data_IF_535000451996
#
_entry.id   IF_535000451996
#
_cell.length_a   1.000
_cell.length_b   1.000
_cell.length_c   1.000
_cell.angle_alpha   90.00
_cell.angle_beta   90.00
_cell.angle_gamma   90.00
#
_symmetry.space_group_name_H-M   'P 1'
#
loop_
_entity.id
_entity.type
_entity.pdbx_description
1 polymer ?
#
# COMPACT_ATOMS: atom_id res chain seq x y z
N UNK A 1 12.22 -2.01 -18.83
CA UNK A 1 11.62 -1.75 -17.55
C UNK A 1 11.79 -2.79 -16.72
N UNK A 2 11.95 -2.26 -15.23
CA UNK A 2 11.94 -2.98 -13.56
C UNK A 2 10.72 -2.59 -12.78
N UNK A 3 10.19 -3.52 -12.22
CA UNK A 3 8.56 -2.97 -11.87
C UNK A 3 8.89 -2.46 -10.55
N UNK A 4 9.73 -2.64 -9.84
CA UNK A 4 10.21 -2.15 -8.42
C UNK A 4 9.96 -0.26 -8.85
N UNK A 5 10.87 0.28 -9.75
CA UNK A 5 10.89 1.23 -9.83
C UNK A 5 9.82 1.98 -10.55
N UNK A 6 9.42 1.73 -11.53
CA UNK A 6 8.03 2.22 -12.45
C UNK A 6 6.87 2.08 -11.18
N UNK A 7 6.85 1.09 -10.20
CA UNK A 7 6.29 1.40 -8.89
C UNK A 7 6.36 2.55 -8.46
N UNK A 8 7.49 2.74 -7.96
CA UNK A 8 7.87 3.92 -7.33
C UNK A 8 7.28 5.21 -8.07
N UNK A 9 7.44 5.27 -9.48
CA UNK A 9 7.27 6.31 -10.48
C UNK A 9 5.15 6.71 -10.61
N UNK A 10 4.63 5.48 -10.04
CA UNK A 10 3.52 5.45 -10.19
C UNK A 10 2.79 5.72 -8.93
N UNK A 11 3.22 5.37 -7.90
CA UNK A 11 2.90 5.69 -6.63
C UNK A 11 3.03 7.28 -6.43
N UNK A 12 4.11 7.89 -6.99
CA UNK A 12 4.66 9.37 -6.85
C UNK A 12 3.43 10.31 -7.93
N UNK A 13 3.25 9.98 -9.07
CA UNK A 13 2.37 10.14 -10.01
C UNK A 13 0.89 10.18 -9.33
N UNK A 14 0.39 8.94 -8.72
CA UNK A 14 -1.03 8.97 -8.55
C UNK A 14 -1.03 10.13 -7.26
N UNK A 15 -0.20 10.25 -6.08
CA UNK A 15 -0.40 11.48 -5.65
C UNK A 15 -0.31 12.50 -6.17
N UNK A 16 0.28 12.54 -7.14
CA UNK A 16 0.50 13.71 -7.79
C UNK A 16 -0.95 14.39 -8.62
N UNK A 17 -1.28 13.58 -8.76
CA UNK A 17 -2.52 13.38 -9.58
C UNK A 17 -3.73 14.02 -8.39
N UNK A 18 -3.58 13.40 -7.23
CA UNK A 18 -4.58 13.60 -6.35
C UNK A 18 -4.25 15.02 -5.66
N UNK A 19 -3.07 15.55 -5.52
CA UNK A 19 -2.42 16.79 -4.65
C UNK A 19 -2.77 17.74 -5.62
N UNK A 20 -2.78 17.70 -7.15
CA UNK A 20 -2.89 18.96 -8.16
C UNK A 20 -4.20 18.75 -8.73
N UNK A 21 -4.81 17.59 -8.79
CA UNK A 21 -6.36 17.74 -9.51
C UNK A 21 -6.00 17.48 -11.12
N UNK A 22 -4.73 16.81 -11.31
CA UNK A 22 -4.38 16.83 -12.62
C UNK A 22 -4.51 15.17 -13.15
N UNK A 23 -5.23 15.40 -13.87
CA UNK A 23 -5.65 13.76 -15.04
C UNK A 23 -4.65 13.18 -15.69
N UNK A 24 -3.44 14.18 -16.20
CA UNK A 24 -2.29 13.88 -17.45
C UNK A 24 -1.26 12.61 -16.20
N UNK A 25 -1.46 12.91 -14.88
CA UNK A 25 -0.69 12.20 -14.11
C UNK A 25 -1.07 10.88 -13.58
N UNK A 26 -2.28 11.34 -13.70
CA UNK A 26 -2.95 10.17 -13.30
C UNK A 26 -2.96 9.31 -14.50
N UNK A 27 -3.44 9.63 -15.86
CA UNK A 27 -3.37 8.98 -17.24
C UNK A 27 -2.23 8.08 -17.40
N UNK A 28 -0.79 8.79 -17.18
CA UNK A 28 0.68 8.12 -17.54
C UNK A 28 0.55 7.23 -15.52
N UNK A 29 -0.03 7.46 -14.79
CA UNK A 29 -0.04 5.99 -13.82
C UNK A 29 -0.64 5.01 -13.77
N UNK A 30 -1.69 5.09 -14.26
CA UNK A 30 -3.01 4.05 -14.44
C UNK A 30 -2.62 3.57 -15.90
N UNK A 31 -2.25 4.31 -16.88
CA UNK A 31 -1.62 3.33 -18.09
C UNK A 31 -0.16 2.42 -17.88
N UNK A 32 0.64 2.93 -16.98
CA UNK A 32 1.94 2.28 -16.80
C UNK A 32 1.85 1.05 -16.14
N UNK A 33 0.90 1.53 -14.76
CA UNK A 33 0.32 0.36 -14.19
C UNK A 33 -0.30 -0.97 -14.55
N UNK A 34 -1.24 -0.64 -15.71
CA UNK A 34 -2.10 -1.82 -16.40
C UNK A 34 -1.33 -2.24 -17.42
N UNK A 35 -0.10 -1.61 -18.25
CA UNK A 35 1.06 -2.39 -18.75
C UNK A 35 1.96 -2.94 -17.98
N UNK A 36 2.21 -2.84 -16.54
CA UNK A 36 3.05 -3.99 -15.92
C UNK A 36 1.86 -5.38 -15.42
N UNK A 37 0.53 -5.14 -15.06
CA UNK A 37 -0.77 -6.27 -15.05
C UNK A 37 -0.81 -6.84 -16.24
N UNK A 38 -1.18 -6.49 -17.21
CA UNK A 38 -1.02 -7.20 -18.56
C UNK A 38 0.46 -7.92 -19.08
N UNK A 39 1.50 -7.03 -19.02
CA UNK A 39 2.51 -7.56 -19.59
C UNK A 39 4.17 -7.77 -18.47
N UNK A 40 3.72 -8.37 -17.09
CA UNK A 40 4.68 -8.97 -16.17
C UNK A 40 4.33 -10.31 -15.62
N UNK A 41 3.84 -10.85 -16.34
CA UNK A 41 3.51 -12.64 -16.34
C UNK A 41 3.49 -13.74 -17.01
N UNK A 42 4.52 -14.33 -16.75
CA UNK A 42 5.00 -15.93 -17.99
C UNK A 42 4.43 -17.16 -17.02
N UNK A 43 3.58 -17.85 -17.17
CA UNK A 43 3.41 -19.01 -17.09
C UNK A 43 2.29 -18.96 -15.42
N UNK A 44 1.71 -18.06 -15.37
CA UNK A 44 1.13 -17.61 -14.36
C UNK A 44 1.81 -16.74 -13.24
N UNK A 45 3.12 -16.32 -13.40
CA UNK A 45 4.49 -16.09 -12.32
C UNK A 45 4.07 -14.38 -12.78
N UNK A 46 4.88 -13.58 -11.76
CA UNK A 46 5.08 -12.05 -12.12
C UNK A 46 6.75 -11.75 -11.80
N UNK A 47 6.59 -11.43 -12.94
CA UNK A 47 8.27 -10.68 -13.23
C UNK A 47 8.91 -9.71 -13.18
N UNK A 48 9.76 -9.53 -12.93
CA UNK A 48 10.92 -8.37 -12.57
C UNK A 48 11.33 -7.18 -13.47
N UNK A 49 11.35 -8.00 -14.82
CA UNK A 49 11.80 -7.21 -16.04
C UNK A 49 11.12 -7.42 -16.95
N UNK A 50 11.52 -6.50 -18.11
CA UNK A 50 10.51 -6.42 -19.39
C UNK A 50 11.36 -6.02 -20.25
N UNK A 51 11.93 -6.15 -20.97
CA UNK A 51 13.17 -5.42 -22.10
C UNK A 51 12.55 -5.80 -23.65
N UNK A 52 11.87 -4.99 -24.58
CA UNK A 52 11.55 -5.12 -25.72
C UNK A 52 9.90 -5.81 -25.41
N UNK A 53 9.30 -5.66 -24.82
CA UNK A 53 8.40 -6.60 -24.40
C UNK A 53 8.39 -8.01 -23.81
N UNK A 54 9.56 -8.14 -23.42
CA UNK A 54 9.83 -9.90 -22.88
C UNK A 54 10.02 -10.03 -21.38
N UNK A 55 9.00 -10.35 -20.80
CA UNK A 55 8.99 -10.61 -19.61
C UNK A 55 10.05 -11.46 -19.49
N UNK A 56 10.91 -11.46 -18.24
CA UNK A 56 12.27 -12.01 -17.70
C UNK A 56 12.19 -11.83 -16.44
N UNK A 57 13.07 -13.10 -15.41
CA UNK A 57 13.37 -12.73 -14.56
C UNK A 57 12.12 -12.72 -13.20
N UNK A 58 12.41 -13.76 -12.19
CA UNK A 58 11.00 -13.72 -11.33
C UNK A 58 11.16 -12.36 -10.31
N UNK A 59 9.71 -12.34 -10.19
CA UNK A 59 9.80 -10.62 -9.22
C UNK A 59 9.91 -10.75 -7.77
N UNK A 60 11.13 -9.86 -7.44
CA UNK A 60 11.62 -10.14 -5.75
C UNK A 60 10.43 -9.50 -5.14
N UNK A 61 10.78 -9.37 -3.61
CA UNK A 61 10.15 -8.73 -2.71
C UNK A 61 10.26 -7.43 -2.84
N UNK A 62 10.90 -6.93 -3.33
CA UNK A 62 10.78 -5.30 -3.73
C UNK A 62 9.56 -4.68 -5.01
N UNK A 63 9.83 -6.06 -5.94
CA UNK A 63 8.63 -5.79 -7.00
C UNK A 63 7.30 -5.70 -6.66
N UNK A 64 6.93 -6.66 -5.55
CA UNK A 64 5.88 -6.99 -5.21
C UNK A 64 5.23 -5.50 -4.32
N UNK A 65 6.45 -5.50 -3.11
CA UNK A 65 6.11 -4.47 -1.91
C UNK A 65 5.82 -3.26 -2.78
N UNK A 66 6.98 -2.69 -3.54
CA UNK A 66 6.37 -1.25 -4.27
C UNK A 66 6.00 -1.09 -4.74
N UNK A 67 4.79 -2.53 -5.69
CA UNK A 67 3.62 -3.00 -6.81
C UNK A 67 2.86 -2.74 -6.24
N UNK A 68 2.38 -3.38 -5.09
CA UNK A 68 0.96 -3.60 -4.09
C UNK A 68 1.09 -2.20 -3.83
N UNK A 69 1.64 -1.29 -3.53
CA UNK A 69 2.10 -0.36 -2.33
C UNK A 69 1.39 1.06 -3.89
N UNK A 70 1.99 0.98 -5.20
CA UNK A 70 1.74 1.54 -6.26
C UNK A 70 -0.20 1.25 -6.42
N UNK A 71 -0.54 0.27 -6.88
CA UNK A 71 -2.10 -0.17 -6.73
C UNK A 71 -2.83 0.20 -5.71
N UNK A 72 -2.48 0.04 -5.08
CA UNK A 72 -3.49 0.79 -3.82
C UNK A 72 -3.26 1.94 -3.37
N UNK A 73 -1.83 2.78 -4.08
CA UNK A 73 -2.45 4.41 -4.09
C UNK A 73 -2.68 5.29 -5.51
N UNK A 74 -2.90 3.82 -6.50
CA UNK A 74 -3.77 4.04 -7.39
C UNK A 74 -5.34 3.79 -6.90
N UNK A 75 -5.78 3.08 -6.27
CA UNK A 75 -7.08 3.02 -5.68
C UNK A 75 -7.63 4.34 -4.82
N UNK A 76 -6.31 4.95 -4.08
CA UNK A 76 -6.74 6.19 -3.27
C UNK A 76 -7.02 7.32 -4.32
N UNK A 77 -6.13 7.60 -5.51
CA UNK A 77 -6.00 8.72 -6.37
C UNK A 77 -7.29 8.42 -7.34
N UNK A 78 -8.05 7.39 -7.22
CA UNK A 78 -9.06 7.09 -8.36
C UNK A 78 -10.30 7.88 -7.90
N UNK A 79 -10.63 7.61 -6.36
CA UNK A 79 -11.48 8.12 -5.72
C UNK A 79 -12.02 9.66 -5.82
N UNK A 80 -10.99 10.44 -6.13
CA UNK A 80 -10.47 11.21 -5.90
C UNK A 80 -10.56 12.15 -7.91
N UNK A 81 -10.13 11.15 -8.69
CA UNK A 81 -9.73 11.70 -10.03
C UNK A 81 -10.94 10.78 -10.61
N UNK A 82 -11.67 9.56 -10.67
CA UNK A 82 -12.49 9.05 -11.79
C UNK A 82 -12.95 8.29 -10.73
N UNK A 83 -14.16 8.41 -10.02
CA UNK A 83 -14.57 8.13 -8.52
C UNK A 83 -15.89 6.72 -9.36
N UNK A 84 -15.90 7.09 -10.30
CA UNK A 84 -17.09 6.51 -11.15
C UNK A 84 -16.84 5.03 -12.23
N UNK A 85 -15.30 5.39 -12.53
CA UNK A 85 -15.25 4.91 -13.63
C UNK A 85 -13.70 4.15 -13.59
N UNK A 86 -13.16 3.61 -12.51
CA UNK A 86 -11.54 2.95 -12.51
C UNK A 86 -11.92 1.44 -12.50
N UNK A 87 -10.55 1.02 -12.96
CA UNK A 87 -10.32 -0.38 -12.96
C UNK A 87 -10.11 -0.75 -11.60
N UNK A 88 -10.45 -2.04 -10.71
CA UNK A 88 -10.32 -2.17 -9.31
C UNK A 88 -8.80 -2.29 -9.28
N UNK A 89 -8.15 -1.96 -8.78
CA UNK A 89 -6.83 -1.60 -8.29
C UNK A 89 -6.46 -2.26 -7.21
N UNK A 90 -7.83 -2.01 -6.34
CA UNK A 90 -7.53 -3.36 -4.71
C UNK A 90 -7.58 -4.67 -4.99
N UNK A 91 -8.59 -5.21 -6.19
CA UNK A 91 -8.28 -6.76 -6.69
C UNK A 91 -6.77 -6.84 -7.52
N UNK A 92 -6.66 -6.40 -7.65
CA UNK A 92 -5.38 -6.30 -8.33
C UNK A 92 -4.18 -6.44 -7.12
N UNK A 93 -3.98 -5.52 -6.55
CA UNK A 93 -3.78 -5.56 -5.14
C UNK A 93 -3.74 -6.87 -4.35
N UNK A 94 -4.72 -7.27 -4.05
CA UNK A 94 -5.00 -8.43 -3.50
C UNK A 94 -4.38 -9.63 -4.28
N UNK A 95 -4.69 -9.77 -5.01
CA UNK A 95 -4.79 -10.78 -6.11
C UNK A 95 -2.47 -11.21 -5.84
N UNK A 96 -2.06 -9.87 -6.03
CA UNK A 96 -0.67 -9.57 -5.93
C UNK A 96 0.33 -10.16 -4.70
N UNK A 97 -0.86 -9.96 -3.53
CA UNK A 97 -0.37 -9.92 -2.36
C UNK A 97 -0.09 -11.25 -2.07
N UNK A 98 -1.52 -12.03 -2.69
CA UNK A 98 -1.74 -13.62 -1.96
C UNK A 98 -0.32 -14.41 -2.87
N UNK A 99 0.04 -13.99 -4.50
CA UNK A 99 1.50 -14.17 -4.92
C UNK A 99 2.41 -14.12 -4.37
N UNK A 100 2.62 -12.98 -3.67
CA UNK A 100 3.80 -12.07 -2.19
C UNK A 100 3.85 -13.56 -1.25
N UNK A 101 2.44 -13.52 -0.63
CA UNK A 101 2.38 -14.23 0.39
C UNK A 101 3.18 -16.17 0.18
N UNK A 102 2.59 -16.54 -0.82
CA UNK A 102 2.45 -17.48 -1.22
C UNK A 102 4.32 -17.88 -1.11
N UNK A 103 4.96 -17.23 -2.49
CA UNK A 103 6.30 -17.51 -2.17
C UNK A 103 7.30 -17.07 -1.55
N UNK A 104 7.25 -15.85 -0.86
CA UNK A 104 8.08 -14.89 -0.36
C UNK A 104 7.92 -14.96 1.18
N UNK A 105 6.81 -15.19 1.80
CA UNK A 105 6.10 -15.17 3.16
C UNK A 105 6.98 -16.07 4.12
N UNK A 106 8.07 -16.13 5.31
CA UNK A 106 8.11 -16.79 5.78
C UNK A 106 7.42 -17.39 7.09
N UNK A 107 6.85 -18.86 7.10
CA UNK A 107 6.41 -19.13 8.04
C UNK A 107 6.77 -19.15 9.66
N UNK A 108 8.63 -19.25 9.44
CA UNK A 108 9.49 -19.40 10.92
C UNK A 108 9.74 -18.33 11.62
N UNK A 109 9.92 -17.16 10.48
CA UNK A 109 11.04 -16.12 11.20
C UNK A 109 10.09 -14.91 10.89
N UNK A 110 8.29 -14.93 10.39
CA UNK A 110 7.65 -14.07 9.59
C UNK A 110 8.29 -13.39 9.04
N UNK A 111 7.52 -11.49 8.10
CA UNK A 111 8.08 -11.09 6.97
C UNK A 111 8.56 -11.80 5.82
N UNK A 112 9.41 -10.92 5.18
CA UNK A 112 9.23 -11.58 3.26
C UNK A 112 10.86 -12.05 3.23
N UNK A 113 11.19 -13.09 2.83
CA UNK A 113 12.37 -13.27 1.92
C UNK A 113 12.14 -12.33 0.45
N UNK A 114 13.89 -11.89 0.38
CA UNK A 114 14.02 -10.84 -0.78
C UNK A 114 13.93 -12.07 -2.09
N UNK A 115 13.93 -13.28 -2.07
CA UNK A 115 13.93 -14.13 -3.21
C UNK A 115 12.50 -15.01 -3.12
N UNK A 116 12.17 -15.58 -4.25
CA UNK A 116 10.82 -17.03 -4.18
C UNK A 116 11.28 -17.93 -3.69
N UNK A 117 11.41 -18.90 -3.18
CA UNK A 117 11.33 -20.28 -2.65
C UNK A 117 10.95 -20.84 -3.81
N UNK A 118 10.90 -20.90 -4.94
CA UNK A 118 10.70 -21.70 -6.28
C UNK A 118 12.15 -21.27 -6.82
N UNK A 119 12.37 -19.93 -6.66
CA UNK A 119 13.84 -19.67 -7.53
C UNK A 119 15.01 -19.77 -6.60
N UNK A 120 14.92 -20.43 -5.30
CA UNK A 120 16.17 -20.12 -4.41
C UNK A 120 17.11 -21.38 -3.88
N UNK A 121 16.78 -22.49 -4.69
CA UNK A 121 17.58 -23.48 -4.32
C UNK A 121 18.90 -23.57 -4.31
N UNK A 122 19.32 -22.03 -5.41
CA UNK A 122 21.03 -22.30 -5.74
C UNK A 122 21.48 -21.30 -4.88
N UNK A 123 20.67 -20.77 -3.66
CA UNK A 123 20.51 -19.32 -2.26
C UNK A 123 21.23 -20.90 -1.09
N UNK A 124 22.56 -20.08 -0.25
CA UNK A 124 22.78 -20.77 0.86
C UNK A 124 22.05 -20.27 1.88
N UNK A 125 21.51 -18.71 1.81
CA UNK A 125 20.53 -18.16 2.63
C UNK A 125 19.53 -17.23 2.38
N UNK A 126 18.43 -17.54 2.58
CA UNK A 126 17.33 -16.56 2.19
C UNK A 126 17.18 -15.46 2.87
N UNK A 127 17.85 -14.61 2.54
CA UNK A 127 17.58 -13.15 2.86
C UNK A 127 16.25 -12.24 3.60
N UNK A 128 15.91 -11.72 4.38
CA UNK A 128 14.67 -11.12 4.54
C UNK A 128 15.22 -9.25 4.82
N UNK A 129 15.02 -8.53 3.51
CA UNK A 129 15.43 -7.55 3.73
C UNK A 129 14.87 -6.23 4.35
N UNK A 130 15.50 -5.96 5.31
CA UNK A 130 15.09 -4.79 6.49
C UNK A 130 15.78 -3.08 5.71
N UNK A 131 16.99 -3.11 5.83
CA UNK A 131 17.70 -2.16 5.16
C UNK A 131 17.35 -1.18 3.80
N UNK A 132 17.41 -0.07 4.59
CA UNK A 132 16.59 0.96 3.61
C UNK A 132 17.76 1.39 2.49
N UNK A 133 18.04 1.93 1.85
CA UNK A 133 19.16 1.87 1.04
C UNK A 133 18.68 3.10 -0.14
N UNK A 134 19.00 3.49 -1.42
CA UNK A 134 18.66 4.08 -2.80
C UNK A 134 17.20 3.63 -2.71
N UNK A 135 16.51 2.75 -2.35
CA UNK A 135 15.23 3.00 -2.52
C UNK A 135 14.48 1.92 -0.89
N UNK A 136 13.50 2.20 -0.52
CA UNK A 136 12.43 1.90 0.74
C UNK A 136 12.60 0.02 0.18
N UNK A 137 13.02 -0.55 1.77
CA UNK A 137 12.98 -1.89 2.12
C UNK A 137 11.72 -2.65 1.64
N UNK A 138 11.57 -3.64 1.31
CA UNK A 138 10.37 -4.44 0.64
C UNK A 138 9.63 -4.90 2.09
N UNK A 139 10.02 -5.06 3.30
CA UNK A 139 9.71 -5.65 4.68
C UNK A 139 8.87 -4.37 5.08
N UNK A 140 9.35 -3.19 4.98
CA UNK A 140 8.32 -1.79 5.60
C UNK A 140 7.36 -1.57 4.75
N UNK A 141 7.38 -1.46 3.53
CA UNK A 141 6.54 -1.18 2.30
C UNK A 141 6.02 -2.18 2.38
N UNK A 142 5.84 -3.51 2.83
CA UNK A 142 5.15 -4.91 2.60
C UNK A 142 3.82 -4.46 4.41
N UNK A 143 4.16 -4.54 5.49
CA UNK A 143 3.85 -4.38 6.54
C UNK A 143 2.84 -2.97 5.98
N UNK A 144 3.53 -1.86 5.61
CA UNK A 144 2.27 -0.62 5.30
C UNK A 144 1.23 -1.00 4.50
N UNK A 145 1.66 -1.70 2.91
CA UNK A 145 0.22 -2.65 2.35
C UNK A 145 -0.64 -3.25 3.10
N UNK A 146 0.17 -4.49 4.04
CA UNK A 146 -1.00 -5.17 4.86
C UNK A 146 -1.81 -4.40 5.73
N UNK A 147 -0.92 -3.20 6.44
CA UNK A 147 -2.55 -2.46 7.44
C UNK A 147 -3.30 -2.00 6.17
N UNK A 148 -2.94 -1.40 5.21
CA UNK A 148 -3.85 -0.33 4.50
C UNK A 148 -4.96 -1.50 3.48
N UNK A 149 -4.24 -3.01 3.26
CA UNK A 149 -5.56 -4.19 2.93
C UNK A 149 -6.17 -4.12 4.14
N UNK A 150 -5.77 -4.29 5.05
CA UNK A 150 -6.53 -5.07 6.07
C UNK A 150 -8.01 -3.80 6.26
N UNK A 151 -7.41 -2.21 6.16
CA UNK A 151 -8.41 -1.52 6.64
C UNK A 151 -9.47 -1.87 5.40
N UNK A 152 -8.88 -1.84 4.05
CA UNK A 152 -9.68 -1.75 2.46
C UNK A 152 -10.81 -2.83 2.51
N UNK A 153 -10.05 -3.93 2.97
CA UNK A 153 -10.82 -5.15 2.83
C UNK A 153 -11.32 -6.11 4.47
N UNK A 154 -11.50 -5.33 5.55
CA UNK A 154 -11.75 -5.56 6.73
C UNK A 154 -11.34 -7.06 7.06
N UNK A 155 -10.09 -7.83 6.50
CA UNK A 155 -10.00 -9.25 6.87
C UNK A 155 -8.51 -9.00 7.71
N UNK A 156 -8.75 -9.08 8.35
CA UNK A 156 -8.11 -8.91 10.01
C UNK A 156 -6.79 -9.95 9.78
N UNK A 157 -6.39 -11.07 8.64
CA UNK A 157 -5.28 -11.93 8.34
C UNK A 157 -4.01 -11.08 8.17
N UNK A 158 -4.76 -9.88 7.58
CA UNK A 158 -3.31 -9.08 6.68
C UNK A 158 -2.81 -8.07 8.11
N UNK A 159 -3.55 -7.50 9.24
CA UNK A 159 -3.12 -6.75 10.71
C UNK A 159 -2.12 -7.79 11.15
N UNK A 160 -2.89 -9.07 11.37
CA UNK A 160 -1.98 -10.34 12.18
C UNK A 160 -0.62 -10.41 11.07
N UNK A 161 -0.52 -10.70 10.22
CA UNK A 161 0.70 -10.19 9.30
C UNK A 161 1.83 -8.96 9.34
N UNK A 162 1.07 -8.07 9.26
CA UNK A 162 2.26 -6.92 9.85
C UNK A 162 2.68 -6.77 11.00
N UNK A 163 1.67 -7.23 11.93
CA UNK A 163 1.98 -7.39 13.33
C UNK A 163 3.40 -8.21 14.18
N UNK A 164 2.84 -9.97 13.24
CA UNK A 164 4.01 -10.63 13.25
C UNK A 164 5.64 -9.83 12.49
N UNK A 165 5.08 -9.19 11.42
CA UNK A 165 6.39 -9.00 10.77
C UNK A 165 7.61 -7.45 11.54
N UNK A 166 6.30 -6.85 12.33
CA UNK A 166 7.13 -5.53 12.87
C UNK A 166 7.64 -6.12 14.62
N UNK A 167 7.22 -7.37 15.07
CA UNK A 167 7.38 -8.01 16.04
C UNK A 167 8.83 -8.98 15.79
N UNK A 168 9.10 -9.42 14.35
CA UNK A 168 10.09 -10.62 14.11
C UNK A 168 11.07 -9.04 13.33
N UNK A 169 10.93 -8.06 13.11
CA UNK A 169 11.97 -6.75 13.14
C UNK A 169 12.17 -6.19 14.28
N UNK A 170 11.55 -5.70 15.38
CA UNK A 170 11.77 -5.32 16.22
C UNK A 170 13.07 -4.73 16.71
N UNK A 171 14.14 -6.13 17.03
CA UNK A 171 15.09 -5.79 17.87
C UNK A 171 16.13 -5.33 16.60
N UNK A 172 16.01 -5.16 15.12
CA UNK A 172 16.61 -4.23 14.29
C UNK A 172 16.59 -3.19 14.05
N UNK A 173 14.86 -2.75 14.50
CA UNK A 173 14.28 -1.22 14.92
C UNK A 173 15.20 -0.75 15.91
N UNK A 174 15.71 -1.91 17.13
CA UNK A 174 15.92 -0.97 18.36
C UNK A 174 17.51 -0.32 18.03
N UNK A 175 18.38 -1.55 17.22
CA UNK A 175 19.81 -1.73 17.44
C UNK A 175 20.10 -0.79 16.37
N UNK A 176 19.41 -0.39 14.75
CA UNK A 176 19.85 -0.01 13.52
C UNK A 176 18.84 0.57 13.20
N UNK A 177 18.13 1.61 14.09
CA UNK A 177 17.44 2.72 13.48
C UNK A 177 17.57 3.17 12.25
N UNK A 178 18.46 3.78 12.08
CA UNK A 178 18.70 5.20 11.01
C UNK A 178 19.19 3.88 9.22
N UNK A 179 18.88 2.49 9.70
CA UNK A 179 19.14 1.09 8.83
C UNK A 179 17.63 0.90 8.34
N UNK A 180 16.70 1.87 8.66
CA UNK A 180 15.12 1.28 8.81
C UNK A 180 14.26 2.16 9.02
N UNK A 181 14.39 3.60 8.33
CA UNK A 181 12.88 4.10 8.24
C UNK A 181 11.84 3.68 7.76
N UNK A 182 11.92 2.64 7.02
CA UNK A 182 10.68 2.26 6.32
C UNK A 182 9.58 1.30 7.27
N UNK A 183 10.63 0.52 8.08
CA UNK A 183 9.90 0.03 9.45
C UNK A 183 9.12 1.12 10.49
N UNK A 184 10.14 2.04 10.67
CA UNK A 184 9.25 3.12 11.30
C UNK A 184 7.89 3.47 10.52
N UNK A 185 7.82 3.85 9.57
CA UNK A 185 6.91 4.56 8.60
C UNK A 185 5.65 3.51 8.96
N UNK A 186 6.31 2.13 8.71
CA UNK A 186 5.22 0.91 8.62
C UNK A 186 4.30 0.54 10.72
N UNK A 187 5.55 1.19 10.84
CA UNK A 187 5.18 1.02 12.76
C UNK A 187 3.76 2.40 12.81
N UNK A 188 4.02 3.76 12.19
CA UNK A 188 3.54 4.25 12.42
C UNK A 188 1.82 3.88 12.05
N UNK A 189 1.77 3.63 10.47
CA UNK A 189 0.35 2.69 10.23
C UNK A 189 0.17 2.36 11.02
N UNK A 190 1.12 0.94 11.65
CA UNK A 190 0.33 0.22 12.47
C UNK A 190 -0.32 0.60 13.72
N UNK A 191 0.39 1.90 14.04
CA UNK A 191 -0.41 2.21 15.42
C UNK A 191 -1.54 3.15 15.04
N UNK A 192 -1.46 3.99 13.96
CA UNK A 192 -1.93 5.04 13.67
C UNK A 192 -3.00 5.07 12.87
N UNK A 193 -3.05 3.95 12.35
CA UNK A 193 -4.01 3.38 10.99
C UNK A 193 -5.46 3.86 11.24
N UNK A 194 -5.97 5.01 10.15
CA UNK A 194 -6.79 5.70 10.40
C UNK A 194 -8.16 5.60 8.77
N UNK A 195 -8.87 4.62 8.74
CA UNK A 195 -9.98 4.57 8.59
C UNK A 195 -11.31 5.34 8.09
N UNK A 196 -11.38 6.06 6.77
CA UNK A 196 -12.20 7.59 6.68
C UNK A 196 -13.48 6.98 5.30
N UNK A 197 -14.68 7.14 6.00
CA UNK A 197 -15.48 6.49 4.76
C UNK A 197 -16.02 7.92 4.81
N UNK A 198 -16.67 8.51 3.68
CA UNK A 198 -17.44 9.63 3.19
C UNK A 198 -17.41 9.32 1.76
N UNK A 199 -18.39 10.65 1.27
CA UNK A 199 -18.64 10.42 -0.19
C UNK A 199 -17.39 10.78 -1.24
N UNK A 200 -17.65 11.08 -2.72
CA UNK A 200 -16.34 11.01 -3.04
C UNK A 200 -16.02 12.55 -3.10
N UNK A 201 -16.67 13.16 -3.32
CA UNK A 201 -17.18 15.11 -2.98
C UNK A 201 -15.86 15.08 -1.81
N UNK A 202 -16.20 14.67 -0.67
CA UNK A 202 -15.82 14.79 0.01
C UNK A 202 -14.55 14.89 0.56
N UNK A 203 -14.17 13.45 -0.40
CA UNK A 203 -12.49 12.68 -0.18
C UNK A 203 -11.93 13.86 -1.16
N UNK A 204 -12.45 13.93 -2.60
CA UNK A 204 -11.72 15.37 -3.53
C UNK A 204 -11.54 16.21 -2.59
N UNK A 205 -12.04 16.97 -1.43
CA UNK A 205 -11.51 18.28 -0.46
C UNK A 205 -10.68 17.53 0.57
N UNK A 206 -10.79 16.58 0.57
CA UNK A 206 -9.71 16.13 1.80
C UNK A 206 -8.32 15.41 1.66
N UNK A 207 -8.31 14.46 0.55
CA UNK A 207 -7.62 13.59 0.18
C UNK A 207 -6.26 14.52 -0.06
N UNK A 208 -6.43 15.75 -0.66
CA UNK A 208 -4.87 16.35 -1.18
C UNK A 208 -4.09 16.52 -0.24
N UNK A 209 -4.86 16.73 1.04
CA UNK A 209 -4.16 17.35 2.10
C UNK A 209 -3.12 15.94 3.04
N UNK A 210 -2.29 16.71 3.21
CA UNK A 210 -1.05 15.23 3.89
C UNK A 210 -1.57 14.48 4.86
N UNK A 211 -1.86 13.58 4.95
CA UNK A 211 -2.92 12.39 6.16
C UNK A 211 -2.27 10.64 5.51
N UNK A 212 -0.75 10.64 6.88
CA UNK A 212 -0.02 9.82 6.34
C UNK A 212 -0.61 8.17 6.88
N UNK A 213 -0.81 8.41 7.26
CA UNK A 213 -1.66 6.99 8.33
C UNK A 213 -3.93 6.97 7.82
N UNK A 214 -4.09 7.45 6.60
CA UNK A 214 -5.32 7.51 5.85
C UNK A 214 -5.97 6.35 4.66
N UNK A 215 -6.66 6.05 4.90
CA UNK A 215 -7.30 5.25 3.25
C UNK A 215 -8.90 6.22 3.40
N UNK A 216 -8.96 6.02 2.90
CA UNK A 216 -10.26 6.33 2.23
C UNK A 216 -11.29 5.29 1.54
N UNK A 217 -12.65 5.60 1.97
CA UNK A 217 -13.72 4.51 1.35
C UNK A 217 -15.03 5.52 1.20
N UNK A 218 -15.63 5.02 -0.08
CA UNK A 218 -17.05 6.06 -0.57
C UNK A 218 -18.26 4.84 -0.12
N UNK A 219 -18.77 5.24 1.36
CA UNK A 219 -19.65 4.56 1.65
C UNK A 219 -20.89 6.04 1.44
N UNK A 220 -22.27 5.10 0.98
CA UNK A 220 -23.13 5.84 0.92
C UNK A 220 -24.00 5.05 2.63
N UNK A 221 -23.75 4.51 3.22
CA UNK A 221 -24.74 4.21 4.37
C UNK A 221 -24.06 4.73 5.61
N UNK A 222 -23.97 6.11 5.38
CA UNK A 222 -23.71 7.13 6.71
C UNK A 222 -24.95 6.74 7.55
N UNK A 223 -24.62 7.43 9.16
CA UNK A 223 -25.46 7.84 10.19
C UNK A 223 -25.95 8.89 9.66
N UNK A 224 -27.44 9.15 9.77
CA UNK A 224 -28.62 10.42 9.57
C UNK A 224 -27.53 11.51 9.69
N UNK A 225 -27.71 12.84 8.55
CA UNK A 225 -27.50 14.08 8.98
C UNK A 225 -25.36 13.81 8.94
N UNK A 226 -24.90 12.44 8.70
CA UNK A 226 -23.46 13.11 9.18
C UNK A 226 -22.86 12.88 7.15
N UNK A 227 -21.51 13.56 7.32
CA UNK A 227 -21.20 13.79 6.31
C UNK A 227 -19.97 12.63 5.90
N UNK A 228 -19.22 11.47 7.36
CA UNK A 228 -18.50 10.93 7.03
C UNK A 228 -18.42 10.53 9.13
N UNK A 229 -17.62 9.43 8.58
CA UNK A 229 -16.55 8.82 10.02
C UNK A 229 -15.46 8.49 9.85
N UNK A 230 -14.84 8.93 10.84
CA UNK A 230 -13.52 9.06 11.06
C UNK A 230 -13.26 7.57 12.33
N UNK A 231 -12.81 6.89 11.49
CA UNK A 231 -12.20 5.31 12.46
C UNK A 231 -10.55 4.73 12.69
N UNK A 232 -10.28 4.73 13.70
CA UNK A 232 -9.45 4.67 14.25
C UNK A 232 -9.10 2.61 14.86
N UNK A 233 -8.46 2.03 14.09
CA UNK A 233 -8.33 0.97 14.31
C UNK A 233 -9.65 0.54 14.03
N UNK A 234 -10.36 -0.41 15.26
CA UNK A 234 -11.59 -1.13 15.12
C UNK A 234 -12.41 0.30 15.85
N UNK A 235 -12.40 1.15 16.09
CA UNK A 235 -13.45 2.12 17.06
C UNK A 235 -13.45 3.67 15.85
N UNK A 236 -14.61 3.89 15.98
CA UNK A 236 -15.09 5.32 14.76
C UNK A 236 -15.00 6.30 16.32
N UNK A 237 -14.82 7.78 15.74
CA UNK A 237 -15.14 8.91 16.34
C UNK A 237 -16.87 9.21 16.13
N UNK A 238 -17.33 10.01 16.69
CA UNK A 238 -18.87 10.52 16.87
C UNK A 238 -18.94 11.12 15.28
N UNK A 239 -19.49 10.44 14.25
CA UNK A 239 -19.90 10.98 13.00
C UNK A 239 -19.96 12.67 12.92
N UNK A 240 -19.34 12.88 12.14
CA UNK A 240 -19.06 14.34 11.52
C UNK A 240 -20.08 14.98 10.95
N UNK A 241 -20.30 16.17 11.19
CA UNK A 241 -21.76 16.73 10.55
C UNK A 241 -21.46 17.73 9.60
N UNK A 242 -20.15 18.29 9.61
CA UNK A 242 -19.39 19.21 8.84
C UNK A 242 -17.79 18.85 8.44
N UNK A 243 -17.42 19.42 7.75
CA UNK A 243 -16.48 19.09 7.03
C UNK A 243 -15.34 19.46 8.28
N UNK A 244 -15.26 20.92 8.86
CA UNK A 244 -14.61 21.04 9.82
C UNK A 244 -14.17 20.11 10.85
N UNK A 245 -15.41 19.18 11.34
CA UNK A 245 -15.31 18.39 12.46
C UNK A 245 -14.60 17.39 11.78
N UNK A 246 -14.96 17.10 10.55
CA UNK A 246 -13.81 15.89 10.11
C UNK A 246 -12.29 16.44 10.06
N UNK A 247 -12.09 17.55 9.76
CA UNK A 247 -10.72 17.92 9.62
C UNK A 247 -10.52 17.85 11.32
N UNK A 248 -11.02 18.62 12.29
CA UNK A 248 -10.33 18.36 13.65
C UNK A 248 -10.57 16.38 14.09
N UNK A 249 -11.69 15.99 13.83
CA UNK A 249 -10.71 14.27 13.84
C UNK A 249 -10.04 13.77 13.38
N UNK A 250 -9.60 14.19 12.16
CA UNK A 250 -8.30 13.38 11.20
C UNK A 250 -6.85 13.94 11.58
N UNK A 251 -6.84 16.03 11.78
CA UNK A 251 -6.04 16.17 12.47
C UNK A 251 -5.42 15.56 13.93
N UNK A 252 -6.58 14.95 14.66
CA UNK A 252 -6.47 14.63 15.98
C UNK A 252 -6.21 12.65 16.16
N UNK A 253 -6.21 12.62 14.36
CA UNK A 253 -5.86 10.76 14.35
C UNK A 253 -5.16 10.83 13.96
N UNK A 254 -3.53 12.10 13.81
CA UNK A 254 -2.44 12.18 13.12
C UNK A 254 -2.05 12.30 14.44
N UNK A 255 -1.75 12.90 15.67
CA UNK A 255 -1.20 12.84 16.55
C UNK A 255 0.14 12.20 16.99
N UNK A 256 0.83 12.25 16.90
CA UNK A 256 2.18 10.76 17.69
C UNK A 256 2.65 11.43 18.44
#
# INVERSE_FOLDING_TARGET
MIVAWNSLMISGLARAATVFHQSDYWDLAAQAAQFILDNQWVDNRFQRLNYDGTPTVLAQSEDYALFIKALLDLQQASLVITPTDSPDWLAAAKKLQTEFDQWLWSETASGYYNTASDASASLLVRERGYQDSATPAANGIAVTNLVRLSLLTKDLTYLTKAEQTLKAFSVVMDQATRACPTLFQALDWYRHQTLVKTSAEYISQLAPQYQPTTVWVIDEQLPEESIGLVCQGLTCRKPAQTLAEMYTQLANSQQR
#
